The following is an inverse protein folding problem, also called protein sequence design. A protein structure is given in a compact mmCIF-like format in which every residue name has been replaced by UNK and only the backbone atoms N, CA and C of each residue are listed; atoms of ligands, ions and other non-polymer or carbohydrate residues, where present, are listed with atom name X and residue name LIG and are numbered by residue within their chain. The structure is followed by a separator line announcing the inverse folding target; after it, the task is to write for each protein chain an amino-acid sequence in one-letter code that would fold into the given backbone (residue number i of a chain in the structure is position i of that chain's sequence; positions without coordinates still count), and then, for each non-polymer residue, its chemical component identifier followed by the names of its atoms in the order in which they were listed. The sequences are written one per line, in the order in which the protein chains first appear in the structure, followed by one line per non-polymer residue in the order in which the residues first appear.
data_IF_856630631784
#
_entry.id   IF_856630631784
#
_cell.length_a   1.000
_cell.length_b   1.000
_cell.length_c   1.000
_cell.angle_alpha   90.00
_cell.angle_beta   90.00
_cell.angle_gamma   90.00
#
_symmetry.space_group_name_H-M   'P 1'
#
loop_
_entity.id
_entity.type
_entity.pdbx_description
1 polymer ?
#
# COMPACT_ATOMS: atom_id res chain seq x y z
N UNK A 1 74.44 -1.87 17.37
CA UNK A 1 74.73 -3.45 17.12
C UNK A 1 73.07 -3.77 16.84
N UNK A 2 73.22 -4.95 15.21
CA UNK A 2 72.38 -5.40 14.60
C UNK A 2 71.72 -6.83 15.16
N UNK A 3 70.80 -7.05 15.29
CA UNK A 3 69.69 -8.02 15.34
C UNK A 3 68.78 -8.63 13.86
N UNK A 4 69.91 -8.65 12.87
CA UNK A 4 69.19 -8.74 11.17
C UNK A 4 69.86 -9.94 10.91
N UNK A 5 69.47 -11.14 10.98
CA UNK A 5 69.94 -12.17 10.21
C UNK A 5 69.60 -13.20 10.86
N UNK A 6 68.13 -13.87 10.48
CA UNK A 6 68.06 -15.37 10.85
C UNK A 6 66.25 -15.18 10.44
N UNK A 7 65.63 -15.07 9.31
CA UNK A 7 64.69 -15.29 9.23
C UNK A 7 64.68 -15.18 7.34
N UNK A 8 65.83 -16.41 6.85
CA UNK A 8 66.08 -16.61 5.43
C UNK A 8 66.24 -18.18 5.40
N UNK A 9 65.34 -18.97 5.57
CA UNK A 9 65.54 -20.30 5.10
C UNK A 9 64.41 -21.38 5.40
N UNK A 10 63.26 -21.21 5.24
CA UNK A 10 61.86 -22.03 5.28
C UNK A 10 60.71 -21.62 3.88
N UNK A 11 60.92 -21.50 3.08
CA UNK A 11 60.15 -21.25 1.86
C UNK A 11 60.94 -21.80 0.70
N UNK A 12 60.41 -22.98 0.75
CA UNK A 12 60.43 -23.59 -0.06
C UNK A 12 60.17 -25.44 -0.48
N UNK A 13 58.85 -25.07 -0.35
CA UNK A 13 57.74 -26.77 0.04
C UNK A 13 56.51 -26.28 0.11
N UNK A 14 55.59 -25.40 -0.80
CA UNK A 14 54.63 -25.21 -0.71
C UNK A 14 54.31 -26.00 -1.97
N UNK A 15 53.08 -26.40 -2.02
CA UNK A 15 52.59 -27.88 -3.34
C UNK A 15 51.67 -26.96 -3.81
N UNK A 16 51.85 -27.00 -5.26
CA UNK A 16 50.77 -26.19 -6.27
C UNK A 16 49.72 -26.95 -5.66
N UNK A 17 48.56 -26.48 -5.63
CA UNK A 17 47.42 -26.57 -5.51
C UNK A 17 46.76 -27.12 -7.17
N UNK A 18 46.12 -28.80 -7.65
CA UNK A 18 45.76 -29.52 -8.38
C UNK A 18 44.63 -28.37 -8.70
N UNK A 19 44.56 -28.09 -10.17
CA UNK A 19 43.72 -27.09 -10.90
C UNK A 19 42.03 -28.69 -10.62
N UNK A 20 41.05 -28.24 -9.59
CA UNK A 20 40.52 -28.48 -9.71
C UNK A 20 39.03 -28.27 -10.62
N UNK A 21 38.95 -28.52 -11.81
CA UNK A 21 37.51 -27.55 -12.85
C UNK A 21 36.42 -27.25 -12.40
N UNK A 22 35.64 -26.57 -11.33
CA UNK A 22 34.41 -26.74 -10.50
C UNK A 22 33.72 -26.19 -11.32
N UNK A 23 32.67 -26.82 -12.49
CA UNK A 23 32.00 -26.82 -13.36
C UNK A 23 30.91 -26.19 -12.33
N UNK A 24 30.85 -24.79 -11.79
CA UNK A 24 29.60 -23.82 -11.62
C UNK A 24 28.56 -24.42 -12.47
N UNK A 25 27.52 -24.81 -11.67
CA UNK A 25 26.23 -25.38 -12.64
C UNK A 25 25.44 -23.81 -12.02
N UNK A 26 25.25 -23.20 -12.82
CA UNK A 26 24.32 -21.96 -12.80
C UNK A 26 23.16 -22.33 -12.26
N UNK A 27 23.22 -22.32 -10.99
CA UNK A 27 21.58 -21.74 -10.07
C UNK A 27 21.13 -20.70 -10.63
N UNK A 28 20.08 -21.06 -12.12
CA UNK A 28 19.30 -20.39 -11.97
C UNK A 28 18.07 -20.25 -10.60
N UNK A 29 18.45 -18.98 -10.20
CA UNK A 29 17.26 -18.20 -9.08
C UNK A 29 16.21 -17.89 -9.81
N UNK A 30 15.20 -18.55 -9.99
CA UNK A 30 13.96 -18.20 -9.92
C UNK A 30 12.87 -17.48 -9.33
N UNK A 31 13.89 -16.35 -9.12
CA UNK A 31 13.14 -15.25 -8.01
C UNK A 31 11.60 -15.30 -8.33
N UNK A 32 10.88 -16.05 -7.55
CA UNK A 32 9.20 -15.74 -7.56
C UNK A 32 9.06 -14.55 -6.83
N UNK A 33 8.60 -13.72 -7.75
CA UNK A 33 8.30 -12.51 -7.73
C UNK A 33 6.70 -12.86 -7.08
N UNK A 34 7.31 -12.41 -5.19
CA UNK A 34 6.17 -12.39 -4.73
C UNK A 34 5.19 -11.38 -4.23
N UNK A 35 4.06 -11.04 -4.97
CA UNK A 35 3.13 -10.15 -4.87
C UNK A 35 2.61 -9.36 -3.73
N UNK A 36 3.05 -8.11 -3.79
CA UNK A 36 2.71 -7.01 -2.33
C UNK A 36 1.39 -7.53 -1.93
N UNK A 37 1.45 -7.83 -0.66
CA UNK A 37 0.17 -8.36 0.17
C UNK A 37 -0.21 -7.12 1.49
N UNK A 38 -1.12 -6.72 1.24
CA UNK A 38 -1.41 -6.02 2.52
C UNK A 38 -3.04 -6.70 3.17
N UNK A 39 -2.59 -6.37 4.32
CA UNK A 39 -4.06 -7.27 5.43
C UNK A 39 -4.74 -5.78 6.04
N UNK A 40 -6.06 -6.08 6.33
CA UNK A 40 -6.52 -4.82 7.10
C UNK A 40 -7.69 -5.47 7.21
N UNK A 41 -8.20 -4.94 8.60
CA UNK A 41 -9.58 -4.94 9.58
C UNK A 41 -10.33 -3.79 10.03
N UNK A 42 -11.61 -4.25 10.78
CA UNK A 42 -12.27 -3.05 11.16
C UNK A 42 -11.81 -2.80 12.70
N UNK A 43 -12.07 -2.28 13.44
CA UNK A 43 -11.78 -1.79 14.49
C UNK A 43 -12.21 -2.84 15.49
N UNK A 44 -12.96 -3.89 15.77
CA UNK A 44 -13.27 -4.89 16.25
C UNK A 44 -12.97 -6.40 15.60
N UNK A 45 -12.35 -6.13 14.46
CA UNK A 45 -11.80 -7.59 13.52
C UNK A 45 -12.44 -8.34 13.51
N UNK A 46 -13.82 -7.94 13.20
CA UNK A 46 -15.12 -8.69 12.60
C UNK A 46 -14.88 -8.99 11.72
N UNK A 47 -14.65 -7.83 11.04
CA UNK A 47 -14.47 -7.85 8.88
C UNK A 47 -12.79 -7.74 9.05
N UNK A 48 -12.21 -8.71 8.38
CA UNK A 48 -10.61 -8.79 7.80
C UNK A 48 -10.69 -8.65 6.50
N UNK A 49 -9.82 -8.49 5.89
CA UNK A 49 -9.56 -8.62 4.45
C UNK A 49 -8.33 -8.98 3.88
N UNK A 50 -7.56 -8.62 2.66
CA UNK A 50 -6.47 -9.27 2.25
C UNK A 50 -6.52 -8.16 0.54
N UNK A 51 -5.57 -7.73 0.39
CA UNK A 51 -5.27 -6.87 -0.77
C UNK A 51 -3.93 -7.75 -1.32
N UNK A 52 -4.14 -8.18 -2.48
CA UNK A 52 -3.06 -8.35 -3.53
C UNK A 52 -2.75 -7.85 -4.33
N UNK A 53 -1.53 -7.01 -4.69
CA UNK A 53 -1.53 -6.41 -6.35
C UNK A 53 0.12 -6.82 -6.90
N UNK A 54 0.00 -6.45 -7.96
CA UNK A 54 1.22 -7.12 -8.80
C UNK A 54 2.12 -5.80 -8.52
N UNK A 55 2.27 -5.12 -8.29
CA UNK A 55 2.72 -3.81 -7.75
C UNK A 55 2.37 -2.87 -7.00
N UNK A 56 3.22 -2.08 -5.74
CA UNK A 56 2.49 -0.97 -5.29
C UNK A 56 1.82 -0.07 -5.68
N UNK A 57 2.58 0.30 -6.80
CA UNK A 57 1.19 1.05 -8.16
C UNK A 57 0.22 0.83 -8.45
N UNK A 58 -0.03 -0.01 -8.37
CA UNK A 58 -1.46 0.00 -8.99
C UNK A 58 -2.92 0.07 -7.42
N UNK A 59 -2.21 0.20 -6.27
CA UNK A 59 -3.13 1.51 -5.30
C UNK A 59 -2.32 2.79 -6.03
N UNK A 60 -3.89 3.18 -6.06
CA UNK A 60 -3.65 4.93 -6.11
C UNK A 60 -4.28 5.56 -5.21
N UNK A 61 -3.41 5.80 -3.89
CA UNK A 61 -3.79 6.37 -2.63
C UNK A 61 -3.61 7.88 -2.89
N UNK A 62 -5.02 8.57 -1.94
CA UNK A 62 -5.42 9.71 -2.64
C UNK A 62 -6.23 10.49 -0.70
N UNK A 63 -6.03 11.65 -0.88
CA UNK A 63 -6.25 12.57 0.19
C UNK A 63 -7.16 13.10 -0.30
N UNK A 64 -8.67 12.93 0.25
CA UNK A 64 -9.29 14.29 -0.33
C UNK A 64 -10.64 15.09 0.64
N UNK A 65 -10.71 16.62 0.82
CA UNK A 65 -11.09 17.27 1.14
C UNK A 65 -12.77 17.65 0.99
N UNK A 66 -13.01 17.32 0.28
CA UNK A 66 -14.94 17.65 -0.67
C UNK A 66 -15.25 17.29 0.67
N UNK A 67 -16.80 17.93 0.72
CA UNK A 67 -17.96 18.04 2.24
C UNK A 67 -17.95 16.43 2.46
N UNK A 68 -18.17 15.47 1.33
CA UNK A 68 -18.67 14.49 1.34
C UNK A 68 -17.99 13.50 2.27
N UNK A 69 -16.35 13.22 1.65
CA UNK A 69 -15.49 12.74 2.05
C UNK A 69 -14.90 13.46 3.60
N UNK A 70 -14.97 14.44 3.95
CA UNK A 70 -15.48 15.05 5.70
C UNK A 70 -16.27 14.67 6.22
N UNK A 71 -17.45 14.16 5.70
CA UNK A 71 -19.26 13.93 6.65
C UNK A 71 -18.84 12.36 6.85
N UNK A 72 -18.34 11.22 5.48
CA UNK A 72 -18.58 10.06 5.75
C UNK A 72 -17.41 9.44 6.70
N UNK A 73 -16.15 10.22 6.47
CA UNK A 73 -15.18 9.72 7.58
C UNK A 73 -15.02 10.51 8.68
N UNK A 74 -16.13 11.23 9.17
CA UNK A 74 -15.86 12.36 10.44
C UNK A 74 -14.51 12.93 10.71
N UNK A 75 -13.85 13.35 9.93
CA UNK A 75 -12.29 13.89 10.13
C UNK A 75 -12.73 14.83 8.88
N UNK A 76 -11.25 15.73 8.84
CA UNK A 76 -11.53 16.84 7.69
C UNK A 76 -10.93 16.59 6.22
N UNK A 77 -10.85 15.16 6.13
CA UNK A 77 -10.70 14.60 4.90
C UNK A 77 -11.03 13.16 4.78
N UNK A 78 -11.00 12.53 3.61
CA UNK A 78 -11.18 10.60 3.73
C UNK A 78 -9.58 10.30 2.93
N UNK A 79 -9.16 9.74 3.00
CA UNK A 79 -7.89 8.86 2.52
C UNK A 79 -8.04 7.52 2.79
N UNK A 80 -7.80 7.22 1.27
CA UNK A 80 -8.75 6.28 0.50
C UNK A 80 -7.44 5.67 -0.23
N UNK A 81 -6.94 4.47 -0.42
CA UNK A 81 -6.49 3.81 -1.78
C UNK A 81 -7.22 3.00 -2.71
N UNK A 82 -7.14 3.15 -3.80
CA UNK A 82 -8.17 3.12 -5.20
C UNK A 82 -7.35 1.43 -5.74
N UNK A 83 -7.75 0.60 -5.45
CA UNK A 83 -7.12 -0.89 -6.12
C UNK A 83 -8.17 -1.72 -6.86
N UNK A 84 -7.69 -2.17 -7.93
CA UNK A 84 -8.55 -3.41 -8.32
C UNK A 84 -9.56 -3.89 -7.83
N UNK A 85 -10.49 -4.22 -8.11
CA UNK A 85 -11.90 -5.34 -7.44
C UNK A 85 -11.31 -6.58 -6.98
N UNK A 86 -10.53 -7.20 -7.59
CA UNK A 86 -10.42 -8.60 -7.60
C UNK A 86 -9.39 -8.45 -7.10
N UNK A 87 -8.20 -7.62 -6.42
CA UNK A 87 -7.13 -7.60 -5.52
C UNK A 87 -7.91 -7.67 -4.25
N UNK A 88 -9.06 -7.43 -4.11
CA UNK A 88 -9.56 -7.68 -2.57
C UNK A 88 -10.39 -8.92 -2.18
N UNK A 89 -9.83 -9.28 -1.12
CA UNK A 89 -10.62 -10.25 -0.80
C UNK A 89 -11.00 -10.20 0.65
N UNK A 90 -11.97 -10.54 0.85
CA UNK A 90 -12.96 -10.29 2.49
C UNK A 90 -12.39 -11.92 3.23
N UNK A 91 -11.63 -11.62 3.78
CA UNK A 91 -11.26 -13.10 4.76
C UNK A 91 -11.75 -13.11 6.10
N UNK A 92 -13.02 -12.22 6.76
CA UNK A 92 -13.62 -12.63 7.83
C UNK A 92 -14.91 -11.86 7.61
N UNK A 93 -15.84 -11.79 7.99
CA UNK A 93 -16.94 -11.32 8.01
C UNK A 93 -17.76 -10.60 7.38
N UNK A 94 -18.96 -9.70 6.91
CA UNK A 94 -19.60 -9.73 5.91
C UNK A 94 -19.69 -7.99 5.94
N UNK A 95 -18.99 -6.93 5.37
CA UNK A 95 -19.89 -5.49 5.81
C UNK A 95 -21.50 -5.29 5.58
N UNK A 96 -21.76 -4.26 6.13
CA UNK A 96 -22.70 -3.75 5.74
C UNK A 96 -22.69 -2.62 4.76
N UNK A 97 -23.64 -2.22 3.92
CA UNK A 97 -23.80 -1.03 2.80
C UNK A 97 -24.65 0.11 3.36
N UNK A 98 -24.27 1.01 3.11
CA UNK A 98 -25.00 2.19 2.41
C UNK A 98 -24.90 2.78 0.85
N UNK A 99 -26.19 2.99 0.88
CA UNK A 99 -26.20 3.79 -0.54
C UNK A 99 -26.77 5.11 -0.73
N UNK A 100 -26.02 6.04 -1.29
CA UNK A 100 -26.31 6.99 -0.94
C UNK A 100 -25.76 7.99 -2.14
N UNK A 101 -26.16 9.32 -2.83
CA UNK A 101 -25.99 10.19 -3.57
C UNK A 101 -24.20 10.71 -3.03
N UNK A 102 -23.80 11.44 -4.18
CA UNK A 102 -22.67 11.86 -3.67
C UNK A 102 -22.37 13.23 -3.38
N UNK A 103 -23.48 13.44 -3.81
CA UNK A 103 -23.67 15.08 -4.10
C UNK A 103 -23.67 15.58 -5.45
N UNK A 104 -23.01 14.64 -6.35
CA UNK A 104 -22.75 15.08 -8.01
C UNK A 104 -24.26 14.35 -8.99
N UNK A 105 -25.16 13.45 -8.17
CA UNK A 105 -25.80 12.45 -8.87
C UNK A 105 -25.58 11.04 -8.99
N UNK A 106 -24.54 11.12 -8.58
CA UNK A 106 -23.74 9.79 -9.07
C UNK A 106 -23.82 8.77 -7.24
N UNK A 107 -24.49 7.52 -7.41
CA UNK A 107 -24.25 6.73 -6.20
C UNK A 107 -23.24 6.07 -5.90
N UNK A 108 -22.71 6.23 -4.43
CA UNK A 108 -21.74 6.17 -3.94
C UNK A 108 -22.52 4.68 -2.85
N UNK A 109 -21.39 3.88 -3.06
CA UNK A 109 -21.75 2.27 -2.19
C UNK A 109 -20.24 3.02 -1.01
N UNK A 110 -20.96 2.59 0.23
CA UNK A 110 -20.24 2.62 1.40
C UNK A 110 -20.30 1.50 2.20
N UNK A 111 -19.05 1.13 2.32
CA UNK A 111 -19.25 -0.47 2.99
C UNK A 111 -18.54 -0.24 4.46
N UNK A 112 -19.12 -1.28 5.32
CA UNK A 112 -19.05 -0.51 7.09
C UNK A 112 -19.18 -1.76 7.75
N UNK A 113 -18.42 -1.68 8.96
CA UNK A 113 -18.67 -2.67 9.86
C UNK A 113 -20.11 -2.56 10.99
N UNK A 114 -21.04 -3.16 10.71
CA UNK A 114 -22.19 -2.83 11.90
C UNK A 114 -22.18 -3.08 13.37
N UNK A 115 -20.77 -3.57 13.75
CA UNK A 115 -20.88 -3.77 15.01
C UNK A 115 -20.31 -2.87 15.90
N UNK A 116 -19.14 -2.13 14.85
CA UNK A 116 -18.56 -1.47 15.08
C UNK A 116 -18.25 0.30 14.38
N UNK A 117 -18.99 0.22 13.85
CA UNK A 117 -18.88 1.18 12.73
C UNK A 117 -18.26 1.69 11.74
N UNK A 118 -17.03 0.79 11.67
CA UNK A 118 -15.93 1.01 11.16
C UNK A 118 -15.47 1.19 9.93
N UNK A 119 -15.61 2.60 8.98
CA UNK A 119 -15.63 2.36 7.65
C UNK A 119 -14.57 1.89 7.21
N UNK A 120 -14.87 0.75 6.15
CA UNK A 120 -13.91 0.18 5.07
C UNK A 120 -13.74 0.58 3.89
N UNK A 121 -14.41 0.82 2.96
CA UNK A 121 -14.20 0.93 1.32
C UNK A 121 -15.63 1.66 1.24
N UNK A 122 -14.72 2.80 0.09
CA UNK A 122 -16.45 2.69 -0.87
C UNK A 122 -16.18 2.78 -2.28
N UNK A 123 -16.81 2.94 -2.68
CA UNK A 123 -17.20 2.60 -5.08
C UNK A 123 -18.35 3.67 -5.40
N UNK A 124 -17.98 3.82 -6.42
CA UNK A 124 -19.54 4.71 -6.98
C UNK A 124 -19.69 3.31 -8.27
N UNK A 125 -20.82 3.87 -8.72
CA UNK A 125 -21.53 2.89 -9.81
C UNK A 125 -20.45 2.92 -11.10
N UNK A 126 -20.36 3.68 -11.48
CA UNK A 126 -19.18 3.60 -12.67
C UNK A 126 -18.01 3.14 -12.72
N UNK A 127 -17.73 2.39 -11.30
CA UNK A 127 -16.52 1.45 -11.16
C UNK A 127 -16.61 0.56 -10.45
N UNK A 128 -18.40 0.10 -9.84
CA UNK A 128 -18.53 -0.88 -9.44
C UNK A 128 -17.99 -2.20 -9.98
N UNK A 129 -17.64 -2.84 -11.19
CA UNK A 129 -17.12 -3.96 -11.49
C UNK A 129 -15.70 -3.93 -11.48
N UNK A 130 -15.14 -2.61 -11.55
CA UNK A 130 -13.88 -2.22 -11.84
C UNK A 130 -12.49 -1.98 -10.71
N UNK A 131 -13.39 -1.09 -9.73
CA UNK A 131 -12.37 -0.69 -8.53
C UNK A 131 -12.95 -0.80 -7.00
N UNK A 132 -12.41 -0.85 -6.26
CA UNK A 132 -12.30 -0.46 -4.40
C UNK A 132 -12.01 0.58 -3.94
N UNK A 133 -12.25 1.59 -3.36
CA UNK A 133 -11.73 2.58 -2.83
C UNK A 133 -11.34 1.91 -1.15
N UNK A 134 -10.31 1.61 -0.79
CA UNK A 134 -9.88 1.47 0.55
C UNK A 134 -9.51 2.23 1.59
N UNK A 135 -10.19 2.32 2.84
CA UNK A 135 -9.98 3.72 3.84
C UNK A 135 -8.61 2.90 4.43
N UNK A 136 -7.41 3.91 3.98
CA UNK A 136 -6.33 3.11 4.10
C UNK A 136 -6.19 3.17 6.30
N UNK A 137 -6.37 4.00 6.72
CA UNK A 137 -6.90 3.90 8.27
C UNK A 137 -7.04 2.47 8.64
N UNK A 138 -7.94 1.84 7.82
CA UNK A 138 -7.83 0.29 8.06
C UNK A 138 -7.54 -0.74 7.29
N UNK A 139 -6.07 -0.46 6.88
CA UNK A 139 -5.36 -1.73 7.17
C UNK A 139 -4.19 -1.85 8.37
N UNK A 140 -3.88 -2.72 8.80
CA UNK A 140 -2.78 -3.60 9.86
C UNK A 140 -1.75 -2.38 9.66
N UNK A 141 -1.06 -1.87 8.19
CA UNK A 141 0.01 -1.16 7.87
C UNK A 141 -0.47 0.27 7.33
N UNK A 142 -1.15 1.37 7.51
CA UNK A 142 -1.28 2.43 7.18
C UNK A 142 -0.36 3.66 6.34
N UNK A 143 0.91 2.88 6.95
CA UNK A 143 2.07 3.36 6.01
C UNK A 143 2.69 2.56 4.59
N UNK A 144 2.07 1.28 4.45
CA UNK A 144 2.44 0.48 3.56
C UNK A 144 1.86 1.64 2.23
N UNK A 145 0.89 2.03 1.66
CA UNK A 145 0.41 2.48 0.78
C UNK A 145 0.10 4.14 1.08
N UNK A 146 1.20 5.10 0.72
CA UNK A 146 1.05 6.46 1.45
C UNK A 146 0.79 7.19 0.29
N UNK A 147 -0.31 8.28 0.84
CA UNK A 147 -0.62 8.87 -0.08
C UNK A 147 0.09 9.61 -1.71
N UNK A 148 -0.33 9.24 -2.95
CA UNK A 148 0.25 9.80 -4.22
C UNK A 148 -0.69 11.15 -4.58
N UNK A 149 -1.78 11.82 -4.42
CA UNK A 149 -2.44 12.88 -4.99
C UNK A 149 -3.01 13.25 -3.11
N UNK A 150 -3.47 14.48 -3.64
CA UNK A 150 -4.46 15.77 -2.56
C UNK A 150 -5.55 15.83 -3.56
N UNK A 151 -6.91 15.78 -3.51
CA UNK A 151 -7.85 16.41 -4.14
C UNK A 151 -8.94 17.18 -3.44
N UNK A 152 -9.42 18.48 -4.16
CA UNK A 152 -10.12 19.27 -3.67
C UNK A 152 -9.33 19.80 -2.63
N UNK A 153 -8.32 20.35 -3.11
CA UNK A 153 -7.05 21.23 -1.92
C UNK A 153 -7.83 22.92 -1.68
N UNK A 154 -8.61 22.77 -2.37
CA UNK A 154 -9.18 24.52 -2.48
C UNK A 154 -10.39 24.62 -1.16
N UNK A 155 -10.96 23.45 -0.91
CA UNK A 155 -11.64 23.15 0.73
C UNK A 155 -10.67 22.19 1.68
N UNK A 156 -9.06 22.26 1.64
CA UNK A 156 -8.58 22.08 2.61
C UNK A 156 -8.66 22.74 4.33
N UNK A 157 -8.87 22.27 5.16
CA UNK A 157 -9.03 22.83 6.15
C UNK A 157 -7.63 24.23 6.21
N UNK A 158 -7.69 25.29 7.08
CA UNK A 158 -7.10 26.58 6.52
C UNK A 158 -5.86 26.26 7.65
N UNK A 159 -5.69 25.59 9.15
CA UNK A 159 -4.75 24.88 9.51
C UNK A 159 -3.61 23.67 9.29
N UNK A 160 -4.71 23.02 8.15
CA UNK A 160 -3.89 21.81 7.52
C UNK A 160 -2.96 22.39 6.65
N UNK A 161 -1.61 21.44 6.39
CA UNK A 161 -0.17 21.96 5.51
C UNK A 161 -0.64 21.13 4.58
N UNK A 162 0.01 21.55 3.79
CA UNK A 162 -0.13 20.82 2.36
C UNK A 162 0.67 19.45 1.98
N UNK A 163 0.48 18.28 1.91
CA UNK A 163 1.09 17.26 1.31
C UNK A 163 2.13 17.06 0.77
N UNK A 164 3.21 17.64 0.80
CA UNK A 164 4.70 17.73 -0.30
C UNK A 164 4.62 16.65 -1.22
N UNK A 165 5.19 16.52 -2.37
CA UNK A 165 6.12 15.44 -3.58
C UNK A 165 4.66 14.90 -4.01
N UNK A 166 3.27 15.68 -3.51
CA UNK A 166 2.20 14.59 -4.39
C UNK A 166 1.66 15.35 -5.35
N UNK A 167 0.68 14.34 -6.20
CA UNK A 167 -0.35 15.46 -6.99
C UNK A 167 -1.08 15.86 -6.48
N UNK A 168 -1.49 17.14 -6.51
CA UNK A 168 -2.44 18.42 -6.00
C UNK A 168 -3.80 18.72 -7.39
N UNK A 169 -4.82 18.98 -6.76
CA UNK A 169 -6.17 19.05 -7.69
C UNK A 169 -6.66 19.85 -7.18
N UNK A 170 -7.35 21.04 -7.33
CA UNK A 170 -8.06 22.73 -6.54
C UNK A 170 -9.57 21.69 -6.78
N UNK A 171 -10.07 20.78 -7.57
CA UNK A 171 -11.69 20.46 -8.01
C UNK A 171 -11.36 19.43 -9.08
N UNK A 172 -12.40 18.34 -8.41
CA UNK A 172 -12.44 17.43 -9.61
C UNK A 172 -12.63 17.89 -10.90
N UNK A 173 -12.95 18.57 -11.52
CA UNK A 173 -13.68 18.74 -13.07
C UNK A 173 -12.36 20.02 -12.90
N UNK A 174 -11.32 20.12 -13.22
CA UNK A 174 -10.51 21.07 -14.06
C UNK A 174 -9.62 20.43 -15.27
#
# INVERSE_FOLDING_TARGET
MNRLSLIARHLSQIPKPKDTRTTHRAISSTTSRTMPQYTGSCYCRNIRYEISLDSPDDARTSLCHCSNCKKAFGTNYGLTAKIPKDALRLTAGKPKEHVGDNGSGSLLHREFCDNCGSFILEYGDAVKDQARYICVGTLDDPEALPPKGEFFCSSRASWMPEIPNVFHKQKIKE
#
